data_IF_685198565484
#
_entry.id   IF_685198565484
#
_cell.length_a   1.000
_cell.length_b   1.000
_cell.length_c   1.000
_cell.angle_alpha   90.00
_cell.angle_beta   90.00
_cell.angle_gamma   90.00
#
_symmetry.space_group_name_H-M   'P 1'
#
loop_
_entity.id
_entity.type
_entity.pdbx_description
1 polymer ?
#
# COMPACT_ATOMS: atom_id res chain seq x y z
N UNK A 1 73.12 56.40 56.64
CA UNK A 1 71.88 57.25 55.67
C UNK A 1 70.63 56.04 56.09
N UNK A 2 69.71 56.09 56.74
CA UNK A 2 68.88 54.90 56.98
C UNK A 2 68.07 54.56 55.38
N UNK A 3 67.83 53.52 54.68
CA UNK A 3 66.91 53.44 53.37
C UNK A 3 65.57 53.50 53.89
N UNK A 4 64.65 54.37 53.62
CA UNK A 4 63.32 54.38 53.83
C UNK A 4 62.07 53.02 53.27
N UNK A 5 61.86 52.51 53.87
CA UNK A 5 60.53 51.16 53.79
C UNK A 5 59.52 51.22 52.91
N UNK A 6 58.92 52.79 52.91
CA UNK A 6 57.49 53.28 52.22
C UNK A 6 57.63 53.07 50.68
N UNK A 7 58.70 53.44 49.97
CA UNK A 7 58.39 53.18 48.46
C UNK A 7 58.35 51.75 48.05
N UNK A 8 58.46 50.78 49.49
CA UNK A 8 58.83 49.32 48.98
C UNK A 8 56.84 49.20 49.28
N UNK A 9 56.66 49.42 50.41
CA UNK A 9 55.49 49.36 50.78
C UNK A 9 54.47 49.76 49.65
N UNK A 10 54.84 51.11 49.12
CA UNK A 10 53.96 51.73 48.21
C UNK A 10 53.87 50.54 46.81
N UNK A 11 54.83 50.11 46.01
CA UNK A 11 54.88 49.39 45.30
C UNK A 11 54.01 48.06 45.42
N UNK A 12 54.31 47.33 46.63
CA UNK A 12 53.39 46.72 47.22
C UNK A 12 52.03 46.93 47.03
N UNK A 13 51.08 47.60 47.51
CA UNK A 13 49.86 48.54 47.68
C UNK A 13 49.12 48.57 46.23
N UNK A 14 50.44 48.90 45.25
CA UNK A 14 50.19 49.47 43.73
C UNK A 14 49.89 48.06 43.20
N UNK A 15 51.06 47.05 43.20
CA UNK A 15 50.81 45.71 42.85
C UNK A 15 49.09 44.81 43.17
N UNK A 16 49.12 44.83 44.70
CA UNK A 16 47.69 44.45 45.25
C UNK A 16 46.79 44.97 44.75
N UNK A 17 46.93 46.49 44.20
CA UNK A 17 45.39 47.41 43.06
C UNK A 17 45.29 46.86 42.22
N UNK A 18 46.32 46.13 41.27
CA UNK A 18 46.41 46.06 39.75
C UNK A 18 46.09 44.40 39.95
N UNK A 19 46.42 43.44 40.48
CA UNK A 19 46.05 42.17 40.60
C UNK A 19 44.31 41.76 41.35
N UNK A 20 44.22 42.85 42.29
CA UNK A 20 42.33 43.22 42.18
C UNK A 20 41.49 43.75 40.75
N UNK A 21 41.94 44.58 40.02
CA UNK A 21 41.95 44.64 38.68
C UNK A 21 42.03 43.92 37.87
N UNK A 22 42.63 43.11 37.75
CA UNK A 22 42.84 42.02 36.79
C UNK A 22 42.11 40.66 36.83
N UNK A 23 41.73 40.24 38.59
CA UNK A 23 41.07 39.61 38.92
C UNK A 23 39.78 39.78 38.44
N UNK A 24 39.06 41.34 39.17
CA UNK A 24 37.61 41.88 38.52
C UNK A 24 37.61 41.37 37.05
N UNK A 25 38.38 42.19 36.14
CA UNK A 25 38.42 41.52 34.66
C UNK A 25 38.31 40.37 34.30
N UNK A 26 39.29 39.04 35.00
CA UNK A 26 39.05 37.65 34.78
C UNK A 26 37.38 37.46 34.86
N UNK A 27 37.06 37.67 36.39
CA UNK A 27 35.44 36.84 36.02
C UNK A 27 34.85 37.32 35.18
N UNK A 28 34.84 38.71 34.77
CA UNK A 28 34.14 39.67 33.90
C UNK A 28 33.93 38.89 32.54
N UNK A 29 35.05 38.68 31.94
CA UNK A 29 35.29 37.65 30.88
C UNK A 29 34.99 36.29 30.93
N UNK A 30 35.18 35.43 32.10
CA UNK A 30 34.79 34.24 31.87
C UNK A 30 33.10 34.13 31.67
N UNK A 31 32.73 35.38 32.89
CA UNK A 31 30.56 35.30 32.57
C UNK A 31 30.34 35.00 30.97
N UNK A 32 31.19 36.44 30.46
CA UNK A 32 30.89 36.92 29.16
C UNK A 32 31.04 35.12 28.04
N UNK A 33 32.56 34.51 28.38
CA UNK A 33 33.15 33.67 27.76
C UNK A 33 31.63 32.53 27.89
N UNK A 34 31.62 32.28 29.13
CA UNK A 34 30.63 31.02 29.42
C UNK A 34 29.32 31.68 29.25
N UNK A 35 28.82 32.81 29.14
CA UNK A 35 27.31 33.15 28.01
C UNK A 35 27.80 32.97 26.40
N UNK A 36 28.82 33.21 26.02
CA UNK A 36 28.87 33.21 24.56
C UNK A 36 28.74 31.61 24.42
N UNK A 37 29.42 30.77 25.15
CA UNK A 37 29.73 29.21 24.83
C UNK A 37 27.81 28.26 24.61
N UNK A 38 27.52 29.05 25.97
CA UNK A 38 25.64 28.30 25.93
C UNK A 38 25.26 29.37 24.57
N UNK A 39 25.60 30.20 23.80
CA UNK A 39 24.53 30.50 22.79
C UNK A 39 25.21 29.80 21.24
N UNK A 40 26.46 29.51 21.56
CA UNK A 40 27.19 28.44 20.68
C UNK A 40 26.47 27.07 20.87
N UNK A 41 25.96 26.65 21.85
CA UNK A 41 25.57 25.45 22.14
C UNK A 41 24.30 25.02 21.48
N UNK A 42 23.36 26.27 22.12
CA UNK A 42 22.03 26.75 21.56
C UNK A 42 21.96 26.74 19.93
N UNK A 43 22.88 27.46 19.49
CA UNK A 43 22.99 27.78 18.04
C UNK A 43 23.33 26.55 17.19
N UNK A 44 24.19 25.07 17.87
CA UNK A 44 24.60 24.32 17.27
C UNK A 44 22.69 23.35 17.40
N UNK A 45 22.18 23.09 18.46
CA UNK A 45 21.22 22.38 18.58
C UNK A 45 20.73 23.26 17.43
N UNK A 46 20.07 24.02 17.40
CA UNK A 46 19.32 24.77 16.16
C UNK A 46 19.67 23.93 14.58
N UNK A 47 20.88 24.12 14.70
CA UNK A 47 21.21 23.62 13.11
C UNK A 47 21.33 22.03 13.38
N UNK A 48 21.72 21.37 13.98
CA UNK A 48 21.12 19.70 14.04
C UNK A 48 20.07 19.13 13.75
N UNK A 49 18.78 20.25 14.60
CA UNK A 49 17.38 20.39 14.41
C UNK A 49 16.65 20.47 12.86
N UNK A 50 17.33 21.42 12.35
CA UNK A 50 17.28 21.95 10.59
C UNK A 50 17.95 20.71 9.92
N UNK A 51 18.58 19.86 10.20
CA UNK A 51 19.72 19.22 9.82
C UNK A 51 18.28 17.74 9.50
N UNK A 52 18.24 17.10 10.29
CA UNK A 52 17.12 16.57 10.54
C UNK A 52 15.67 17.12 9.90
N UNK A 53 15.37 17.80 10.14
CA UNK A 53 14.17 18.72 8.81
C UNK A 53 14.46 18.44 7.57
N UNK A 54 15.99 19.30 7.40
CA UNK A 54 15.96 18.84 5.63
C UNK A 54 16.11 17.40 5.25
N UNK A 55 16.56 16.21 6.15
CA UNK A 55 16.91 14.91 6.04
C UNK A 55 15.44 14.28 5.69
N UNK A 56 15.11 14.80 6.75
CA UNK A 56 13.01 14.25 6.65
C UNK A 56 12.56 14.73 4.94
N UNK A 57 12.49 16.10 5.18
CA UNK A 57 12.00 16.73 3.78
C UNK A 57 12.83 16.07 2.38
N UNK A 58 13.55 15.34 2.31
CA UNK A 58 14.52 14.82 1.18
C UNK A 58 14.16 13.50 1.21
N UNK A 59 13.95 13.00 2.01
CA UNK A 59 13.49 11.28 2.05
C UNK A 59 12.12 11.25 1.44
N UNK A 60 11.22 12.21 1.88
CA UNK A 60 9.72 12.25 1.28
C UNK A 60 10.16 12.63 -0.22
N UNK A 61 10.65 13.77 -0.72
CA UNK A 61 10.88 13.70 -1.77
C UNK A 61 11.63 12.43 -2.62
N UNK A 62 12.50 11.88 -2.13
CA UNK A 62 13.21 10.50 -2.69
C UNK A 62 11.98 9.97 -2.75
N UNK A 63 10.83 9.66 -2.06
CA UNK A 63 10.12 8.49 -1.77
C UNK A 63 8.86 9.29 -3.42
N UNK A 64 8.80 9.97 -3.83
CA UNK A 64 7.99 10.78 -4.54
C UNK A 64 8.65 10.90 -6.07
N UNK A 65 9.63 10.63 -5.79
CA UNK A 65 10.53 10.63 -7.05
C UNK A 65 10.65 9.05 -8.02
N UNK A 66 10.62 8.06 -6.72
CA UNK A 66 10.10 6.81 -6.66
C UNK A 66 8.84 6.53 -7.40
N UNK A 67 7.83 7.00 -6.96
CA UNK A 67 6.59 6.87 -7.49
C UNK A 67 6.47 7.50 -8.54
N UNK A 68 6.70 8.69 -9.09
CA UNK A 68 7.06 9.17 -10.45
C UNK A 68 7.64 8.18 -11.29
N UNK A 69 8.57 7.56 -10.63
CA UNK A 69 8.92 6.60 -12.25
C UNK A 69 8.26 5.53 -12.28
N UNK A 70 7.42 5.04 -10.77
CA UNK A 70 6.79 3.89 -11.01
C UNK A 70 5.44 4.01 -11.98
N UNK A 71 5.16 5.22 -11.78
CA UNK A 71 3.82 5.38 -12.69
C UNK A 71 4.32 5.72 -14.21
N UNK A 72 5.47 6.46 -14.41
CA UNK A 72 5.87 6.88 -15.76
C UNK A 72 6.35 5.08 -16.23
N UNK A 73 6.65 4.33 -15.80
CA UNK A 73 6.54 3.04 -16.03
C UNK A 73 5.02 2.11 -16.59
N UNK A 74 4.51 2.61 -15.78
CA UNK A 74 2.93 2.10 -15.87
C UNK A 74 2.02 2.89 -16.92
N UNK A 75 2.52 4.37 -16.92
CA UNK A 75 1.99 4.45 -18.59
C UNK A 75 2.91 4.01 -19.71
N UNK A 76 3.81 3.91 -19.56
CA UNK A 76 4.50 3.21 -21.14
C UNK A 76 3.81 1.80 -21.42
N UNK A 77 3.87 0.57 -19.77
CA UNK A 77 3.26 -0.04 -20.32
C UNK A 77 1.90 -0.24 -20.74
N UNK A 78 1.08 1.41 -20.44
CA UNK A 78 -0.14 1.11 -21.05
C UNK A 78 -0.68 1.75 -22.19
N UNK A 79 0.85 2.68 -22.92
CA UNK A 79 1.09 3.15 -24.22
C UNK A 79 1.21 1.39 -25.48
N UNK A 80 2.20 0.85 -24.43
CA UNK A 80 2.73 -0.33 -25.36
C UNK A 80 1.12 -1.26 -25.23
N UNK A 81 0.99 -1.47 -24.76
CA UNK A 81 -1.07 -2.09 -24.50
C UNK A 81 -1.66 -1.63 -25.54
N UNK A 82 -1.66 -0.43 -25.72
CA UNK A 82 -2.74 0.48 -26.90
C UNK A 82 -2.16 0.53 -28.32
N UNK A 83 -0.70 0.87 -28.17
CA UNK A 83 0.07 0.41 -29.20
C UNK A 83 0.00 -1.28 -30.54
N UNK A 84 -0.45 -2.35 -29.57
CA UNK A 84 -0.21 -3.70 -29.73
C UNK A 84 -1.64 -4.15 -29.58
N UNK A 85 -2.65 -2.62 -29.54
CA UNK A 85 -4.19 -3.40 -29.90
C UNK A 85 -4.32 -4.64 -28.23
N UNK A 86 -3.60 -4.51 -27.27
CA UNK A 86 -4.24 -5.45 -26.44
C UNK A 86 -5.04 -5.16 -25.34
N UNK A 87 -6.09 -4.61 -25.82
CA UNK A 87 -7.17 -3.78 -24.86
C UNK A 87 -7.99 -4.70 -24.04
N UNK A 88 -8.26 -5.77 -24.28
CA UNK A 88 -8.57 -6.99 -23.66
C UNK A 88 -8.30 -7.39 -22.12
N UNK A 89 -6.20 -6.51 -22.13
CA UNK A 89 -5.84 -6.74 -20.63
C UNK A 89 -6.26 -5.45 -19.54
N UNK A 90 -7.27 -4.47 -20.27
CA UNK A 90 -7.51 -3.30 -19.03
C UNK A 90 -9.33 -3.33 -19.07
N UNK A 91 -9.43 -5.01 -19.44
CA UNK A 91 -10.75 -5.05 -19.07
C UNK A 91 -10.61 -5.88 -17.71
N UNK A 92 -9.64 -6.19 -17.01
CA UNK A 92 -9.70 -7.02 -16.03
C UNK A 92 -9.64 -5.92 -14.87
N UNK A 93 -10.68 -5.62 -13.60
CA UNK A 93 -10.95 -5.50 -12.05
C UNK A 93 -9.07 -5.86 -11.74
N UNK A 94 -8.57 -4.84 -10.93
CA UNK A 94 -7.54 -4.57 -10.13
C UNK A 94 -7.96 -5.88 -8.96
N UNK A 95 -7.76 -7.09 -8.55
CA UNK A 95 -8.17 -7.97 -7.99
C UNK A 95 -9.50 -8.94 -8.09
N UNK A 96 -10.18 -9.19 -9.15
CA UNK A 96 -11.53 -9.64 -9.32
C UNK A 96 -10.93 -10.87 -10.88
N UNK A 97 -11.33 -11.86 -10.41
CA UNK A 97 -11.84 -13.28 -11.78
C UNK A 97 -12.37 -12.69 -13.14
N UNK A 98 -11.35 -12.92 -14.51
CA UNK A 98 -11.92 -13.27 -15.26
C UNK A 98 -13.24 -13.34 -15.90
N UNK A 99 -14.50 -12.61 -15.90
CA UNK A 99 -15.83 -13.39 -16.24
C UNK A 99 -15.81 -13.58 -17.86
N UNK A 100 -16.60 -14.64 -18.25
CA UNK A 100 -16.47 -15.89 -19.69
C UNK A 100 -17.09 -15.14 -20.58
N UNK A 101 -17.72 -13.90 -20.33
CA UNK A 101 -18.75 -13.10 -21.49
C UNK A 101 -17.77 -12.02 -22.60
N UNK A 102 -16.52 -11.46 -22.84
CA UNK A 102 -16.37 -11.18 -23.19
C UNK A 102 -15.59 -11.38 -24.47
N UNK A 103 -15.44 -12.76 -25.10
CA UNK A 103 -15.50 -13.11 -26.28
C UNK A 103 -16.08 -13.52 -27.35
N UNK A 104 -17.22 -12.17 -27.21
CA UNK A 104 -18.55 -11.96 -28.29
C UNK A 104 -17.91 -11.06 -29.41
N UNK A 105 -16.72 -10.54 -29.66
CA UNK A 105 -16.88 -10.51 -30.85
C UNK A 105 -15.50 -10.81 -31.98
N UNK A 106 -16.36 -11.51 -32.46
CA UNK A 106 -15.51 -11.70 -34.14
C UNK A 106 -14.02 -12.40 -34.52
N UNK A 107 -13.67 -13.83 -34.20
CA UNK A 107 -12.99 -13.78 -35.41
C UNK A 107 -11.43 -14.02 -34.78
N UNK A 108 -11.43 -15.38 -34.01
CA UNK A 108 -9.96 -16.45 -33.75
C UNK A 108 -10.38 -17.77 -33.68
N UNK A 109 -10.25 -18.42 -34.43
CA UNK A 109 -10.35 -19.62 -34.15
C UNK A 109 -8.85 -19.66 -34.33
N UNK A 110 -8.48 -20.11 -33.29
CA UNK A 110 -7.33 -21.17 -32.39
C UNK A 110 -6.84 -22.09 -33.31
N UNK A 111 -5.73 -21.70 -34.25
CA UNK A 111 -5.43 -23.02 -35.41
C UNK A 111 -5.11 -24.45 -34.30
N UNK A 112 -5.27 -26.10 -34.76
CA UNK A 112 -4.95 -26.64 -33.73
C UNK A 112 -3.55 -27.16 -33.71
N UNK A 113 -2.18 -26.44 -34.59
CA UNK A 113 -1.19 -26.40 -33.99
C UNK A 113 -0.62 -25.91 -33.06
N UNK A 114 -1.31 -24.47 -32.63
CA UNK A 114 -0.72 -23.33 -31.33
C UNK A 114 -1.43 -23.69 -30.12
N UNK A 115 -2.47 -25.18 -30.09
CA UNK A 115 -3.13 -25.83 -28.97
C UNK A 115 -2.12 -26.41 -27.64
N UNK A 116 -1.34 -27.29 -28.87
CA UNK A 116 -0.12 -27.82 -28.23
C UNK A 116 1.21 -27.34 -27.79
N UNK A 117 1.31 -26.18 -27.95
CA UNK A 117 2.51 -25.39 -27.49
C UNK A 117 2.02 -24.62 -26.12
N UNK A 118 0.56 -24.60 -26.07
CA UNK A 118 0.09 -23.42 -25.16
C UNK A 118 0.76 -24.42 -23.44
N UNK A 119 0.99 -23.87 -22.08
CA UNK A 119 1.18 -24.50 -20.89
C UNK A 119 0.19 -24.24 -20.68
N UNK A 120 -0.04 -25.59 -19.69
CA UNK A 120 -1.53 -25.88 -18.78
C UNK A 120 -2.19 -25.29 -18.33
N UNK A 121 -1.45 -23.83 -17.63
CA UNK A 121 -2.63 -22.62 -17.41
C UNK A 121 -3.11 -21.81 -18.20
N UNK A 122 -2.90 -22.02 -19.37
CA UNK A 122 -3.38 -21.02 -20.50
C UNK A 122 -4.45 -21.92 -21.32
N UNK A 123 -4.43 -23.31 -21.16
CA UNK A 123 -5.23 -24.49 -21.55
C UNK A 123 -6.70 -24.39 -20.33
N UNK A 124 -6.13 -24.33 -19.40
CA UNK A 124 -7.30 -24.19 -18.08
C UNK A 124 -8.53 -23.56 -18.94
N UNK A 125 -8.36 -22.58 -18.83
CA UNK A 125 -10.07 -21.43 -19.54
C UNK A 125 -10.64 -21.84 -20.54
N UNK A 126 -9.77 -22.75 -21.61
CA UNK A 126 -10.51 -22.98 -22.38
C UNK A 126 -11.22 -24.25 -21.63
N UNK A 127 -10.49 -25.25 -21.59
CA UNK A 127 -11.13 -26.75 -21.47
C UNK A 127 -12.75 -26.28 -20.19
N UNK A 128 -12.20 -25.20 -19.45
CA UNK A 128 -13.58 -24.65 -18.81
C UNK A 128 -14.67 -24.01 -19.35
N UNK A 129 -14.10 -23.21 -20.25
CA UNK A 129 -15.22 -23.06 -21.20
C UNK A 129 -15.87 -23.98 -22.29
N UNK A 130 -14.93 -24.96 -22.84
CA UNK A 130 -15.51 -26.33 -23.65
C UNK A 130 -16.18 -27.23 -22.48
N UNK A 131 -15.93 -27.31 -21.59
CA UNK A 131 -17.01 -28.10 -20.77
C UNK A 131 -17.99 -26.62 -19.70
N UNK A 132 -17.46 -25.99 -19.93
CA UNK A 132 -19.01 -25.34 -19.35
C UNK A 132 -20.10 -25.17 -20.50
N UNK A 133 -19.93 -25.23 -22.00
CA UNK A 133 -20.69 -25.03 -22.77
C UNK A 133 -21.48 -26.54 -22.91
N UNK A 134 -20.54 -28.00 -22.81
CA UNK A 134 -21.25 -29.10 -22.72
C UNK A 134 -21.74 -28.91 -21.53
N UNK A 135 -22.03 -28.69 -20.26
CA UNK A 135 -22.43 -28.92 -19.15
C UNK A 135 -23.50 -28.14 -19.74
N UNK A 136 -23.92 -26.86 -20.51
CA UNK A 136 -25.03 -25.92 -20.81
C UNK A 136 -25.55 -26.56 -21.67
N UNK A 137 -24.71 -27.19 -22.98
CA UNK A 137 -25.58 -27.75 -24.08
C UNK A 137 -26.23 -29.21 -23.20
N UNK A 138 -25.65 -29.97 -22.51
CA UNK A 138 -26.37 -31.15 -22.19
C UNK A 138 -27.49 -30.62 -21.01
N UNK A 139 -27.57 -29.98 -20.62
CA UNK A 139 -28.69 -29.01 -19.49
C UNK A 139 -30.07 -28.22 -20.63
N UNK A 140 -29.60 -28.20 -21.43
CA UNK A 140 -30.28 -27.49 -22.34
C UNK A 140 -31.14 -28.54 -23.12
N UNK A 141 -30.05 -29.68 -23.64
CA UNK A 141 -30.94 -30.83 -24.08
C UNK A 141 -31.89 -31.83 -23.55
N UNK A 142 -31.20 -31.89 -21.95
CA UNK A 142 -32.09 -32.41 -21.27
C UNK A 142 -33.61 -31.11 -20.76
N UNK A 143 -33.33 -30.43 -20.88
CA UNK A 143 -34.57 -29.24 -20.58
C UNK A 143 -35.71 -29.71 -21.51
N UNK A 144 -35.08 -29.80 -22.82
CA UNK A 144 -35.99 -30.06 -24.26
C UNK A 144 -36.32 -31.20 -24.44
N UNK A 145 -35.78 -32.48 -23.94
CA UNK A 145 -36.04 -33.78 -23.83
C UNK A 145 -37.25 -33.78 -22.62
N UNK A 146 -37.54 -32.97 -21.92
CA UNK A 146 -38.58 -33.02 -20.74
C UNK A 146 -39.73 -31.84 -21.20
N UNK A 147 -40.44 -31.64 -21.71
CA UNK A 147 -41.42 -31.00 -21.53
C UNK A 147 -42.41 -30.16 -20.13
N UNK A 148 -42.25 -31.40 -19.24
CA UNK A 148 -42.94 -30.69 -18.00
C UNK A 148 -41.90 -30.15 -17.40
N UNK A 149 -40.57 -29.59 -17.71
CA UNK A 149 -40.17 -28.39 -16.85
C UNK A 149 -39.81 -26.99 -17.64
N UNK A 150 -40.15 -27.44 -18.94
CA UNK A 150 -40.48 -25.77 -19.60
C UNK A 150 -41.56 -25.25 -19.03
N UNK A 151 -42.78 -26.30 -19.18
CA UNK A 151 -44.13 -25.44 -18.71
C UNK A 151 -43.77 -24.94 -17.62
N UNK A 152 -42.81 -25.50 -16.69
CA UNK A 152 -43.32 -24.74 -14.97
C UNK A 152 -42.46 -23.55 -14.77
N UNK A 153 -41.33 -23.25 -16.43
CA UNK A 153 -40.19 -22.01 -16.12
C UNK A 153 -41.63 -20.96 -16.59
N UNK A 154 -42.05 -21.13 -17.88
CA UNK A 154 -42.93 -20.17 -18.60
C UNK A 154 -44.35 -19.84 -17.56
N UNK A 155 -44.67 -20.61 -17.06
CA UNK A 155 -46.19 -20.10 -16.36
C UNK A 155 -45.77 -19.24 -15.05
N UNK A 156 -44.83 -18.97 -14.38
CA UNK A 156 -44.58 -17.81 -13.34
C UNK A 156 -45.26 -18.63 -12.10
N UNK A 157 -44.97 -19.63 -11.23
CA UNK A 157 -45.13 -19.96 -10.29
C UNK A 157 -44.55 -20.14 -9.36
N UNK A 158 -44.17 -19.55 -8.32
CA UNK A 158 -43.45 -20.25 -6.92
C UNK A 158 -42.94 -21.27 -6.67
N UNK A 159 -42.14 -22.07 -6.18
CA UNK A 159 -41.37 -23.16 -5.83
C UNK A 159 -42.71 -23.73 -4.71
N UNK A 160 -43.26 -24.42 -4.91
CA UNK A 160 -43.86 -25.66 -3.84
C UNK A 160 -43.16 -26.84 -3.03
N UNK A 161 -42.87 -26.78 -1.99
CA UNK A 161 -41.76 -27.45 -1.37
C UNK A 161 -42.30 -28.95 -1.78
N UNK A 162 -41.53 -29.68 -1.95
CA UNK A 162 -41.22 -31.05 -1.71
C UNK A 162 -41.58 -31.74 -0.53
N UNK A 163 -42.49 -32.37 -0.48
CA UNK A 163 -41.95 -33.89 -0.56
C UNK A 163 -43.10 -34.99 0.32
N UNK A 164 -43.42 -35.96 -0.63
CA UNK A 164 -44.17 -36.96 -0.27
C UNK A 164 -43.51 -38.38 0.97
N UNK A 165 -44.15 -39.22 1.41
CA UNK A 165 -43.88 -40.10 1.98
C UNK A 165 -43.54 -40.47 3.69
N UNK A 166 -43.87 -40.99 4.27
CA UNK A 166 -44.71 -42.58 4.16
C UNK A 166 -45.07 -43.01 5.89
N UNK A 167 -45.93 -44.01 5.55
CA UNK A 167 -46.44 -44.85 6.74
C UNK A 167 -47.64 -44.34 7.82
N UNK A 168 -48.70 -45.16 7.23
CA UNK A 168 -49.98 -45.78 8.32
C UNK A 168 -49.80 -46.27 9.35
N UNK A 169 -50.42 -46.07 10.47
CA UNK A 169 -51.25 -46.91 11.41
C UNK A 169 -52.34 -46.14 12.35
N UNK A 170 -52.95 -46.00 12.78
CA UNK A 170 -53.80 -45.95 13.32
C UNK A 170 -54.55 -47.18 14.27
N UNK A 171 -54.68 -47.21 15.37
CA UNK A 171 -55.82 -46.81 16.06
C UNK A 171 -55.83 -46.26 17.65
N UNK A 172 -57.00 -44.81 17.95
CA UNK A 172 -57.61 -44.82 19.59
C UNK A 172 -56.75 -44.46 20.77
N UNK A 173 -57.78 -43.30 20.69
CA UNK A 173 -57.92 -42.61 22.22
C UNK A 173 -58.29 -43.24 23.16
N UNK A 174 -58.47 -43.13 24.48
CA UNK A 174 -59.06 -41.81 24.90
C UNK A 174 -58.97 -41.23 26.17
N UNK A 175 -59.01 -40.15 26.20
CA UNK A 175 -59.38 -39.15 27.52
C UNK A 175 -58.81 -39.73 29.17
N UNK A 176 -58.06 -38.43 29.48
CA UNK A 176 -58.32 -37.74 31.19
C UNK A 176 -57.60 -36.57 30.65
#
# INVERSE_FOLDING_TARGET
AGVSLWPVVAAVRAVERSVGAHAARLLSLERRTGSAEQKYSECRKTVVEFGSQLESKLAVLGTLVQEYGQLQRRLENMENLLKNRNFWILQLPPGGEVPKAMFDSGTAYVSAPEWENLEEWQREPYKNVLRGKNKSLISLDYAISKPDLLSRLQSGEPPCDGDKGASREIPAEPSA
#
